data_IF_031653582002
#
_entry.id   IF_031653582002
#
_cell.length_a   1.000
_cell.length_b   1.000
_cell.length_c   1.000
_cell.angle_alpha   90.00
_cell.angle_beta   90.00
_cell.angle_gamma   90.00
#
_symmetry.space_group_name_H-M   'P 1'
#
loop_
_entity.id
_entity.type
_entity.pdbx_description
1 polymer ?
#
# COMPACT_ATOMS: atom_id res chain seq x y z
N UNK A 1 -3.28 -42.82 23.50
CA UNK A 1 -3.51 -41.47 22.33
C UNK A 1 -2.70 -40.10 23.41
N UNK A 2 -2.26 -39.84 22.68
CA UNK A 2 -1.81 -38.33 22.47
C UNK A 2 -3.11 -37.30 22.77
N UNK A 3 -3.20 -36.65 23.38
CA UNK A 3 -4.21 -35.63 23.82
C UNK A 3 -3.42 -34.41 23.19
N UNK A 4 -4.49 -33.87 21.43
CA UNK A 4 -3.95 -33.27 20.92
C UNK A 4 -3.52 -31.71 21.83
N UNK A 5 -2.56 -31.30 20.70
CA UNK A 5 -2.10 -30.08 21.59
C UNK A 5 -3.06 -28.74 21.52
N UNK A 6 -3.58 -28.14 22.65
CA UNK A 6 -4.49 -27.24 22.31
C UNK A 6 -3.63 -25.47 21.72
N UNK A 7 -4.21 -25.50 20.78
CA UNK A 7 -4.21 -23.91 20.16
C UNK A 7 -4.63 -22.94 20.55
N UNK A 8 -4.44 -22.03 21.08
CA UNK A 8 -5.64 -20.89 21.34
C UNK A 8 -4.99 -19.79 20.37
N UNK A 9 -5.64 -19.32 19.35
CA UNK A 9 -5.31 -18.47 17.86
C UNK A 9 -5.19 -17.14 18.50
N UNK A 10 -4.42 -16.30 17.95
CA UNK A 10 -4.10 -15.43 18.13
C UNK A 10 -5.44 -14.08 17.68
N UNK A 11 -5.80 -14.75 16.25
CA UNK A 11 -6.95 -14.08 15.53
C UNK A 11 -7.65 -15.68 14.90
N UNK A 12 -8.38 -16.00 16.16
CA UNK A 12 -9.44 -17.00 15.55
C UNK A 12 -10.69 -16.45 14.82
N UNK A 13 -10.87 -15.41 14.41
CA UNK A 13 -11.71 -15.08 13.45
C UNK A 13 -10.72 -14.63 11.92
N UNK A 14 -9.88 -14.59 11.88
CA UNK A 14 -8.88 -14.63 10.30
C UNK A 14 -8.93 -15.42 9.78
N UNK A 15 -9.68 -15.53 8.79
CA UNK A 15 -9.47 -16.46 7.35
C UNK A 15 -8.35 -15.95 6.49
N UNK A 16 -8.07 -17.36 5.00
CA UNK A 16 -7.38 -16.79 4.12
C UNK A 16 -7.82 -15.33 3.66
N UNK A 17 -6.70 -14.68 3.05
CA UNK A 17 -7.02 -12.93 2.76
C UNK A 17 -8.21 -13.13 1.28
N UNK A 18 -8.62 -12.04 0.85
CA UNK A 18 -9.73 -11.65 -0.01
C UNK A 18 -8.65 -11.94 -1.42
N UNK A 19 -7.29 -11.63 -1.13
CA UNK A 19 -6.83 -11.42 -2.75
C UNK A 19 -6.35 -13.16 -2.77
N UNK A 20 -5.59 -13.58 -2.15
CA UNK A 20 -5.35 -15.18 -2.07
C UNK A 20 -6.82 -16.23 -2.41
N UNK A 21 -7.70 -15.86 -1.94
CA UNK A 21 -8.92 -16.81 -2.37
C UNK A 21 -9.44 -15.68 -3.83
N UNK A 22 -9.28 -14.60 -4.34
CA UNK A 22 -9.68 -14.08 -5.47
C UNK A 22 -8.91 -14.60 -6.78
N UNK A 23 -7.17 -14.75 -6.11
CA UNK A 23 -6.47 -15.61 -7.09
C UNK A 23 -6.38 -17.22 -7.35
N UNK A 24 -6.59 -17.87 -6.26
CA UNK A 24 -7.19 -18.73 -6.41
C UNK A 24 -8.56 -19.24 -7.16
N UNK A 25 -9.73 -18.35 -6.90
CA UNK A 25 -11.01 -18.76 -7.95
C UNK A 25 -10.08 -18.12 -9.60
N UNK A 26 -9.37 -16.99 -9.59
CA UNK A 26 -8.74 -16.48 -11.03
C UNK A 26 -8.30 -17.86 -11.96
N UNK A 27 -7.33 -18.46 -11.03
CA UNK A 27 -6.91 -19.72 -11.71
C UNK A 27 -7.44 -20.36 -11.81
N UNK A 28 -8.19 -21.25 -10.66
CA UNK A 28 -9.53 -22.29 -10.89
C UNK A 28 -10.29 -22.66 -12.31
N UNK A 29 -10.78 -20.78 -12.57
CA UNK A 29 -11.92 -20.50 -13.79
C UNK A 29 -10.78 -20.24 -15.05
N UNK A 30 -9.28 -20.09 -14.96
CA UNK A 30 -8.83 -19.23 -16.30
C UNK A 30 -9.49 -18.04 -16.39
N UNK A 31 -9.33 -17.52 -15.69
CA UNK A 31 -9.99 -15.82 -15.52
C UNK A 31 -8.84 -15.34 -15.61
N UNK A 32 -8.80 -13.76 -16.27
CA UNK A 32 -8.20 -12.38 -16.09
C UNK A 32 -8.24 -11.94 -14.90
N UNK A 33 -6.86 -12.30 -14.31
CA UNK A 33 -6.97 -11.68 -12.69
C UNK A 33 -6.49 -10.34 -12.65
N UNK A 34 -7.46 -9.34 -12.50
CA UNK A 34 -6.96 -8.28 -12.35
C UNK A 34 -7.46 -7.93 -10.43
N UNK A 35 -7.44 -8.87 -10.09
CA UNK A 35 -8.04 -8.63 -8.13
C UNK A 35 -6.45 -8.22 -7.74
N UNK A 36 -5.74 -9.50 -8.59
CA UNK A 36 -3.50 -8.79 -7.64
C UNK A 36 -2.96 -7.67 -7.83
N UNK A 37 -2.87 -6.94 -6.83
CA UNK A 37 -2.07 -5.84 -6.91
C UNK A 37 -0.21 -5.50 -7.00
N UNK A 38 -0.15 -6.16 -8.67
CA UNK A 38 1.19 -6.50 -8.69
C UNK A 38 1.01 -6.39 -10.53
N UNK A 39 2.24 -5.84 -10.98
CA UNK A 39 2.05 -5.92 -12.41
C UNK A 39 2.55 -7.44 -12.66
N UNK A 40 1.97 -7.07 -14.48
CA UNK A 40 2.12 -8.97 -14.97
C UNK A 40 3.25 -8.19 -15.90
N UNK A 41 4.26 -7.70 -15.64
CA UNK A 41 5.33 -7.04 -16.54
C UNK A 41 6.54 -6.89 -15.73
N UNK A 42 7.99 -7.26 -16.26
CA UNK A 42 8.94 -7.27 -15.61
C UNK A 42 9.98 -5.73 -15.12
N UNK A 43 10.32 -5.60 -14.43
CA UNK A 43 11.27 -4.49 -14.36
C UNK A 43 12.78 -4.47 -15.40
N UNK A 44 13.05 -3.19 -15.14
CA UNK A 44 14.31 -3.46 -16.53
C UNK A 44 15.38 -4.07 -16.42
N UNK A 45 15.74 -4.46 -17.38
CA UNK A 45 17.33 -5.56 -17.22
C UNK A 45 18.22 -5.37 -16.51
N UNK A 46 18.14 -4.01 -16.76
CA UNK A 46 19.77 -3.40 -15.50
C UNK A 46 19.60 -3.46 -14.35
N UNK A 47 18.62 -3.38 -13.37
CA UNK A 47 18.06 -3.85 -12.47
C UNK A 47 18.54 -5.29 -11.95
N UNK A 48 17.94 -6.15 -12.59
CA UNK A 48 18.85 -7.69 -12.44
C UNK A 48 19.98 -7.64 -12.66
N UNK A 49 20.81 -7.13 -13.67
CA UNK A 49 22.12 -6.93 -14.29
C UNK A 49 22.93 -6.18 -13.17
N UNK A 50 22.83 -5.39 -12.26
CA UNK A 50 23.46 -5.37 -10.79
C UNK A 50 22.91 -6.57 -9.92
N UNK A 51 21.64 -6.67 -9.47
CA UNK A 51 21.75 -7.58 -8.56
C UNK A 51 22.96 -8.93 -9.05
N UNK A 52 22.93 -9.09 -10.25
CA UNK A 52 23.88 -10.19 -10.32
C UNK A 52 25.28 -9.86 -10.48
N UNK A 53 25.88 -8.57 -10.79
CA UNK A 53 27.24 -8.30 -9.93
C UNK A 53 27.69 -8.16 -8.85
N UNK A 54 26.54 -7.51 -8.07
CA UNK A 54 27.06 -7.80 -6.59
C UNK A 54 27.27 -9.04 -5.91
N UNK A 55 25.94 -9.83 -6.65
CA UNK A 55 26.02 -11.32 -5.53
C UNK A 55 27.78 -11.84 -6.52
N UNK A 56 27.65 -11.46 -7.72
CA UNK A 56 29.33 -12.37 -7.99
C UNK A 56 30.54 -11.43 -7.04
N UNK A 57 30.32 -10.45 -7.06
CA UNK A 57 31.35 -9.17 -6.71
C UNK A 57 31.69 -9.71 -4.93
N UNK A 58 30.52 -11.05 -4.60
CA UNK A 58 30.82 -11.51 -3.04
C UNK A 58 29.88 -10.80 -1.90
N UNK A 59 29.19 -9.75 -2.22
CA UNK A 59 28.47 -9.23 -1.39
C UNK A 59 27.31 -9.79 -0.87
N UNK A 60 27.61 -11.14 -0.15
CA UNK A 60 26.21 -12.42 0.04
C UNK A 60 26.30 -12.09 1.68
N UNK A 61 27.09 -11.43 2.66
CA UNK A 61 27.04 -11.68 3.90
C UNK A 61 25.85 -11.08 4.18
N UNK A 62 25.71 -10.92 5.78
CA UNK A 62 24.67 -10.09 6.07
C UNK A 62 25.39 -8.29 6.10
N UNK A 63 24.26 -7.77 5.65
CA UNK A 63 24.12 -6.38 5.39
C UNK A 63 24.35 -5.34 7.11
N UNK A 64 24.36 -4.44 7.07
CA UNK A 64 24.53 -3.78 8.53
C UNK A 64 22.40 -3.45 9.06
N UNK A 65 22.42 -3.36 10.31
CA UNK A 65 20.88 -3.70 10.20
C UNK A 65 20.05 -2.98 9.72
N UNK A 66 20.11 -1.53 9.91
CA UNK A 66 19.75 -0.30 9.51
C UNK A 66 19.78 -0.59 7.90
N UNK A 67 20.57 -1.52 7.12
CA UNK A 67 20.70 -1.53 5.61
C UNK A 67 21.46 -0.72 5.30
N UNK A 68 22.39 -1.13 3.57
CA UNK A 68 23.27 -0.84 3.27
C UNK A 68 23.63 0.84 3.16
N UNK A 69 24.96 1.63 3.45
CA UNK A 69 24.83 2.77 3.69
C UNK A 69 24.77 3.49 2.30
N UNK A 70 25.06 2.84 1.01
CA UNK A 70 24.77 3.16 -0.11
C UNK A 70 22.90 3.39 -0.20
N UNK A 71 22.41 2.71 -0.10
CA UNK A 71 20.95 2.66 -0.08
C UNK A 71 20.48 3.43 0.57
N UNK A 72 20.71 3.69 1.84
CA UNK A 72 20.35 4.45 2.81
C UNK A 72 20.66 6.16 2.21
N UNK A 73 21.92 6.67 1.74
CA UNK A 73 22.22 7.68 1.61
C UNK A 73 21.48 7.86 0.21
N UNK A 74 21.17 6.97 -0.97
CA UNK A 74 20.33 7.45 -2.35
C UNK A 74 18.71 7.72 -1.83
N UNK A 75 18.19 6.88 -0.46
CA UNK A 75 17.03 7.70 -0.17
C UNK A 75 16.94 8.73 0.90
N UNK A 76 17.98 9.18 1.63
CA UNK A 76 18.15 10.36 1.89
C UNK A 76 18.12 11.33 0.93
N UNK A 77 19.32 11.46 -0.52
CA UNK A 77 19.45 12.15 -1.53
C UNK A 77 17.85 12.55 -2.28
N UNK A 78 17.05 11.00 -2.32
CA UNK A 78 15.94 11.22 -3.07
C UNK A 78 14.48 11.99 -2.69
N UNK A 79 14.82 11.78 -0.83
CA UNK A 79 13.80 12.84 -0.24
C UNK A 79 14.06 13.76 -0.18
N UNK A 80 15.08 14.35 -0.02
CA UNK A 80 15.49 15.90 0.25
C UNK A 80 15.24 16.22 -1.48
N UNK A 81 15.73 15.59 -2.42
CA UNK A 81 15.23 16.10 -3.60
C UNK A 81 13.56 16.58 -3.85
N UNK A 82 12.64 15.49 -3.61
CA UNK A 82 11.43 15.23 -3.81
C UNK A 82 11.15 16.13 -3.33
N UNK A 83 11.28 16.70 -1.48
CA UNK A 83 10.20 17.21 -0.73
C UNK A 83 11.23 18.17 0.38
N UNK A 84 12.07 18.44 -0.09
CA UNK A 84 12.86 19.24 0.32
C UNK A 84 13.31 19.20 1.78
N UNK A 85 13.46 17.85 2.51
CA UNK A 85 13.79 18.09 4.05
C UNK A 85 14.78 16.76 3.74
N UNK A 86 15.98 17.04 4.19
CA UNK A 86 17.19 16.23 4.29
C UNK A 86 17.08 15.52 5.69
N UNK A 87 16.74 14.28 5.66
CA UNK A 87 17.34 13.04 6.63
C UNK A 87 18.42 13.07 6.79
N UNK A 88 19.33 12.52 8.38
CA UNK A 88 20.49 11.79 8.54
C UNK A 88 20.19 10.36 7.53
N UNK A 89 20.84 10.16 6.67
CA UNK A 89 21.02 8.33 6.21
C UNK A 89 21.70 7.59 7.32
N UNK A 90 22.38 7.84 8.32
CA UNK A 90 22.82 7.11 9.39
C UNK A 90 21.77 6.66 10.46
N UNK A 91 21.13 7.94 11.21
CA UNK A 91 20.27 7.82 12.20
C UNK A 91 18.60 7.67 11.71
N UNK A 92 18.31 8.21 10.46
CA UNK A 92 16.97 8.66 10.35
C UNK A 92 16.34 7.74 8.80
N UNK A 93 17.41 6.76 8.35
CA UNK A 93 16.69 5.96 7.17
C UNK A 93 17.03 4.62 7.55
N UNK A 94 15.99 3.59 7.71
CA UNK A 94 16.33 2.59 7.95
C UNK A 94 15.54 1.54 6.40
N UNK A 95 16.72 0.55 6.34
CA UNK A 95 15.83 -0.39 4.91
C UNK A 95 15.36 -1.68 5.48
N UNK A 96 13.95 -1.91 4.99
CA UNK A 96 12.71 -3.04 5.98
C UNK A 96 12.59 -3.82 4.34
N UNK A 97 12.68 -5.22 5.43
CA UNK A 97 11.47 -6.36 4.36
C UNK A 97 10.43 -5.96 4.20
N UNK A 98 10.32 -5.03 3.13
CA UNK A 98 8.96 -4.33 2.50
C UNK A 98 8.63 -3.68 3.81
N UNK A 99 7.03 -2.91 3.07
CA UNK A 99 6.32 -2.24 3.58
C UNK A 99 5.26 -2.82 5.11
N UNK A 100 5.20 -3.97 4.49
CA UNK A 100 4.52 -4.81 5.38
C UNK A 100 5.25 -4.83 6.70
N UNK A 101 6.25 -5.48 6.46
CA UNK A 101 7.20 -5.41 7.62
C UNK A 101 7.69 -3.98 8.18
N UNK A 102 7.89 -3.00 7.61
CA UNK A 102 8.14 -2.01 8.36
C UNK A 102 6.87 -1.08 9.07
N UNK A 103 5.98 -1.23 8.92
CA UNK A 103 4.57 -0.89 8.96
C UNK A 103 3.97 -1.92 10.67
N UNK A 104 4.45 -3.18 10.42
CA UNK A 104 4.05 -4.28 12.02
C UNK A 104 5.13 -3.73 12.59
N UNK A 105 6.47 -3.71 12.50
CA UNK A 105 7.88 -3.12 13.62
C UNK A 105 7.22 -2.01 13.74
N UNK A 106 6.58 -0.26 12.89
CA UNK A 106 6.59 0.60 13.51
C UNK A 106 5.49 0.40 14.65
N UNK A 107 4.44 -0.38 14.65
CA UNK A 107 3.47 -0.91 15.11
C UNK A 107 4.24 -0.88 16.46
N UNK A 108 4.84 -2.08 16.37
CA UNK A 108 4.98 -2.92 17.40
C UNK A 108 6.14 -1.61 18.64
N UNK A 109 6.67 -1.21 17.91
CA UNK A 109 7.63 -0.21 18.45
C UNK A 109 6.84 1.02 19.54
N UNK A 110 5.26 1.45 19.10
CA UNK A 110 4.73 2.27 19.41
C UNK A 110 4.06 2.51 20.49
N UNK A 111 2.99 1.21 20.31
CA UNK A 111 1.57 0.77 20.46
C UNK A 111 2.08 -0.32 21.40
N UNK A 112 0.85 -0.08 22.73
CA UNK A 112 1.56 -0.60 23.80
C UNK A 112 -0.14 -1.38 23.93
N UNK A 113 -0.42 -2.50 24.79
CA UNK A 113 -1.93 -3.24 25.29
C UNK A 113 -2.66 -1.98 25.58
N UNK A 114 -3.73 -1.80 25.07
CA UNK A 114 -4.76 -1.03 25.58
C UNK A 114 -4.44 0.08 24.70
N UNK A 115 -3.64 0.92 24.32
CA UNK A 115 -3.29 1.97 22.86
C UNK A 115 -4.62 1.65 22.25
N UNK A 116 -5.01 3.22 21.33
CA UNK A 116 -5.69 3.02 20.48
C UNK A 116 -5.06 3.56 19.28
N UNK A 117 -5.16 3.04 17.82
CA UNK A 117 -4.96 3.59 16.60
C UNK A 117 -5.43 3.50 15.81
N UNK A 118 -6.08 5.04 15.18
CA UNK A 118 -6.86 5.44 14.02
C UNK A 118 -6.62 4.77 12.69
N UNK A 119 -7.11 4.57 12.14
CA UNK A 119 -7.12 3.75 10.44
C UNK A 119 -8.46 4.39 9.81
N UNK A 120 -8.22 4.72 8.67
CA UNK A 120 -8.59 5.24 7.32
C UNK A 120 -10.01 4.02 6.46
N UNK A 121 -10.87 3.70 6.66
CA UNK A 121 -11.56 2.39 6.08
C UNK A 121 -12.30 3.07 4.98
N UNK A 122 -12.23 2.50 3.56
CA UNK A 122 -11.73 0.93 3.50
C UNK A 122 -10.22 0.91 3.81
N UNK A 123 -9.70 0.06 4.11
CA UNK A 123 -8.51 -0.10 5.14
C UNK A 123 -7.64 -1.22 4.40
N UNK A 124 -6.17 -1.06 4.02
CA UNK A 124 -5.47 -2.33 3.75
C UNK A 124 -5.07 -3.03 4.48
N UNK A 125 -5.68 -4.73 4.42
CA UNK A 125 -6.20 -5.61 5.47
C UNK A 125 -4.52 -6.04 6.64
N UNK A 126 -3.25 -5.76 6.13
CA UNK A 126 -2.59 -5.74 7.44
C UNK A 126 -1.95 -4.83 8.31
N UNK A 127 -2.78 -3.45 8.43
CA UNK A 127 -3.30 -2.77 9.78
C UNK A 127 -3.64 -3.17 10.66
N UNK A 128 -5.11 -3.48 10.86
CA UNK A 128 -5.75 -4.22 11.82
C UNK A 128 -4.70 -4.90 12.53
N UNK A 129 -4.27 -6.16 12.13
CA UNK A 129 -3.89 -7.66 12.24
C UNK A 129 -2.62 -6.96 13.34
N UNK A 130 -1.70 -6.22 12.14
CA UNK A 130 -0.69 -5.65 13.14
C UNK A 130 -0.83 -4.95 14.59
N UNK A 131 -1.77 -3.94 14.65
CA UNK A 131 -2.35 -3.67 15.56
C UNK A 131 -3.00 -4.19 16.53
N UNK A 132 -3.78 -5.31 16.33
CA UNK A 132 -4.10 -6.66 17.18
C UNK A 132 -2.97 -7.06 18.19
N UNK A 133 -2.23 -7.63 16.83
CA UNK A 133 -0.98 -8.34 17.66
C UNK A 133 -0.03 -8.04 18.51
N UNK A 134 -0.20 -6.80 19.17
CA UNK A 134 0.62 -6.43 20.17
C UNK A 134 -0.62 -5.73 21.09
N UNK A 135 -1.65 -5.82 21.05
CA UNK A 135 -2.95 -5.74 21.87
C UNK A 135 -3.18 -4.70 22.21
N UNK A 136 -2.84 -3.55 20.88
CA UNK A 136 -3.59 -2.25 20.43
C UNK A 136 -4.92 -2.64 19.94
N UNK A 137 -6.01 -1.15 19.86
CA UNK A 137 -7.53 -1.45 19.42
C UNK A 137 -6.77 -0.51 18.36
N UNK A 138 -8.08 -1.28 17.25
CA UNK A 138 -8.20 -0.44 15.99
C UNK A 138 -9.05 0.58 16.24
N UNK A 139 -9.05 1.69 15.44
CA UNK A 139 -10.30 2.76 15.67
C UNK A 139 -10.65 3.51 14.00
N UNK A 140 -11.73 3.08 13.57
CA UNK A 140 -11.72 3.13 12.49
C UNK A 140 -12.59 4.77 11.88
N UNK A 141 -12.01 5.41 11.48
CA UNK A 141 -12.36 6.49 10.81
C UNK A 141 -12.89 6.63 9.17
N UNK A 142 -14.40 6.27 8.94
CA UNK A 142 -14.53 6.02 7.36
C UNK A 142 -14.58 7.16 6.30
N UNK A 143 -13.69 6.58 5.28
CA UNK A 143 -13.69 7.65 4.09
C UNK A 143 -14.99 8.00 3.35
N UNK A 144 -15.44 8.79 2.91
CA UNK A 144 -16.51 9.41 2.20
C UNK A 144 -16.67 9.17 0.81
N UNK A 145 -17.31 8.01 0.99
CA UNK A 145 -17.83 7.80 -0.81
C UNK A 145 -18.44 8.79 -1.12
N UNK A 146 -18.26 9.17 -2.33
CA UNK A 146 -17.39 8.70 -3.51
C UNK A 146 -15.88 8.70 -3.74
N UNK A 147 -15.60 9.72 -3.15
CA UNK A 147 -14.25 10.48 -3.32
C UNK A 147 -13.04 9.86 -2.52
N UNK A 148 -13.91 8.88 -1.31
CA UNK A 148 -13.39 8.72 -0.30
C UNK A 148 -12.48 9.82 0.57
N UNK A 149 -12.84 10.95 0.74
CA UNK A 149 -12.07 11.87 1.37
C UNK A 149 -12.45 11.66 2.92
N UNK A 150 -11.23 11.84 3.58
CA UNK A 150 -11.03 11.85 5.09
C UNK A 150 -12.68 12.76 5.66
N UNK A 151 -13.35 12.69 6.46
CA UNK A 151 -13.98 13.54 7.23
C UNK A 151 -12.80 13.72 8.70
N UNK A 152 -12.50 14.88 8.59
CA UNK A 152 -11.89 15.69 9.36
C UNK A 152 -12.24 15.96 11.07
N UNK A 153 -13.71 16.21 10.93
CA UNK A 153 -14.40 16.23 11.82
C UNK A 153 -14.48 14.72 13.25
N UNK A 154 -15.08 13.89 12.24
CA UNK A 154 -15.21 12.56 12.70
C UNK A 154 -14.07 11.86 13.26
N UNK A 155 -12.52 12.42 12.79
CA UNK A 155 -11.61 11.99 13.05
C UNK A 155 -11.06 12.73 14.50
N UNK A 156 -10.89 14.34 14.88
CA UNK A 156 -11.20 14.86 15.75
C UNK A 156 -11.49 14.36 16.93
N UNK A 157 -13.19 13.43 16.22
CA UNK A 157 -14.01 13.17 18.21
C UNK A 157 -13.46 11.78 18.18
N UNK A 158 -12.64 10.90 17.57
CA UNK A 158 -12.26 9.85 17.39
C UNK A 158 -10.86 9.93 18.32
N UNK A 159 -10.72 11.11 18.65
CA UNK A 159 -8.80 10.87 19.15
C UNK A 159 -9.01 11.58 20.61
N UNK A 160 -8.53 10.11 21.49
CA UNK A 160 -8.44 10.22 22.88
C UNK A 160 -7.34 10.64 23.50
N UNK A 161 -7.62 9.97 25.10
CA UNK A 161 -6.15 10.07 25.49
C UNK A 161 -5.30 8.64 25.40
N UNK A 162 -6.09 7.56 25.03
CA UNK A 162 -5.53 6.47 25.15
C UNK A 162 -4.90 6.15 22.87
N UNK A 163 -5.20 7.04 22.14
CA UNK A 163 -4.89 7.53 20.98
C UNK A 163 -3.60 7.94 20.57
N UNK A 164 -2.55 6.64 20.52
CA UNK A 164 -1.02 6.43 20.64
C UNK A 164 -0.96 6.57 18.99
N UNK A 165 -1.55 6.61 18.05
CA UNK A 165 -0.74 6.20 16.52
C UNK A 165 -2.21 6.78 15.20
N UNK A 166 -1.90 7.79 14.93
CA UNK A 166 -2.78 7.20 13.42
C UNK A 166 -1.72 7.17 12.07
N UNK A 167 -2.44 6.02 11.30
CA UNK A 167 -1.80 5.54 10.23
C UNK A 167 -2.64 6.03 8.86
N UNK A 168 -1.94 6.09 8.09
CA UNK A 168 -2.38 7.35 6.61
C UNK A 168 -1.78 6.34 5.38
N UNK A 169 -2.60 6.51 4.61
CA UNK A 169 -2.01 5.49 3.46
C UNK A 169 -2.71 7.06 2.19
N UNK A 170 -0.93 7.46 1.33
CA UNK A 170 -1.94 8.24 0.55
C UNK A 170 -0.44 8.22 -0.68
N UNK A 171 -0.74 8.05 -1.83
CA UNK A 171 -2.19 7.41 -2.88
C UNK A 171 -2.67 5.89 -2.04
N UNK A 172 -3.66 6.15 -1.70
CA UNK A 172 -4.70 5.44 -0.98
C UNK A 172 -5.36 3.72 -1.64
N UNK A 173 -5.06 2.54 -0.67
CA UNK A 173 -4.99 1.45 -1.73
C UNK A 173 -6.15 1.11 -0.41
N UNK A 174 -7.48 0.58 -1.02
CA UNK A 174 -8.07 0.21 -2.39
C UNK A 174 -8.62 1.75 -2.79
N UNK A 175 -8.55 2.90 -2.70
CA UNK A 175 -9.34 3.46 -3.41
C UNK A 175 -9.22 4.57 -4.14
N UNK A 176 -7.44 4.98 -4.35
CA UNK A 176 -6.94 5.47 -5.15
C UNK A 176 -7.06 6.77 -4.71
N UNK A 177 -7.49 7.45 -4.12
CA UNK A 177 -7.44 8.67 -3.49
C UNK A 177 -6.26 9.15 -2.95
N UNK A 178 -6.04 10.65 -2.88
CA UNK A 178 -4.92 11.19 -2.54
C UNK A 178 -5.10 12.57 -1.69
N UNK A 179 -4.46 12.28 -0.74
CA UNK A 179 -4.56 13.45 0.33
C UNK A 179 -3.92 14.94 -0.28
N UNK A 180 -4.93 16.02 0.05
CA UNK A 180 -4.60 17.50 -0.20
C UNK A 180 -3.65 18.16 1.16
N UNK A 181 -3.03 19.36 0.25
CA UNK A 181 -2.50 20.37 1.29
C UNK A 181 -3.04 20.18 2.43
N UNK A 182 -4.86 20.56 2.56
CA UNK A 182 -6.33 21.03 3.47
C UNK A 182 -5.85 20.07 4.05
N UNK A 183 -6.06 18.62 4.08
CA UNK A 183 -6.04 17.21 4.59
C UNK A 183 -4.50 17.27 5.46
N UNK A 184 -3.79 17.68 5.14
CA UNK A 184 -2.39 17.79 6.30
C UNK A 184 -2.80 18.84 6.68
N UNK A 185 -2.69 20.03 6.72
CA UNK A 185 -3.12 21.61 7.36
C UNK A 185 -4.44 20.74 8.70
N UNK A 186 -5.46 20.03 8.20
CA UNK A 186 -6.29 19.36 9.00
C UNK A 186 -5.59 18.45 10.44
N UNK A 187 -5.17 17.64 10.07
CA UNK A 187 -4.39 16.60 10.68
C UNK A 187 -3.25 17.26 11.91
N UNK A 188 -2.45 18.21 11.04
CA UNK A 188 -1.83 19.14 11.97
C UNK A 188 -2.26 19.70 13.10
N UNK A 189 -3.30 20.29 12.91
CA UNK A 189 -4.17 20.51 13.82
C UNK A 189 -4.34 19.82 14.41
N UNK A 190 -5.06 18.64 14.31
CA UNK A 190 -5.15 17.22 15.23
C UNK A 190 -4.25 16.73 16.07
N UNK A 191 -3.38 16.64 15.87
CA UNK A 191 -2.09 16.32 16.87
C UNK A 191 -1.27 17.40 17.02
N UNK A 192 -1.70 18.26 17.16
CA UNK A 192 -1.46 19.31 17.91
C UNK A 192 -0.80 19.11 19.07
N UNK A 193 0.21 19.07 20.21
CA UNK A 193 -0.44 19.29 21.63
C UNK A 193 -0.34 17.82 21.93
N UNK A 194 -0.53 17.15 21.28
CA UNK A 194 -0.35 15.49 21.52
C UNK A 194 0.95 14.60 21.43
N UNK A 195 0.61 13.40 22.05
CA UNK A 195 1.97 12.13 21.87
C UNK A 195 1.53 11.82 20.63
N UNK A 196 0.83 11.87 19.80
CA UNK A 196 0.24 10.86 18.51
C UNK A 196 1.62 10.71 17.32
N UNK A 197 2.18 9.81 16.83
CA UNK A 197 2.87 9.21 16.23
C UNK A 197 2.05 9.29 14.48
N UNK A 198 2.25 9.35 13.56
CA UNK A 198 2.09 9.25 12.79
C UNK A 198 3.14 8.36 11.45
N UNK A 199 1.85 6.67 11.16
CA UNK A 199 2.97 6.17 10.13
C UNK A 199 1.86 6.25 9.11
N UNK A 200 2.71 6.91 8.05
CA UNK A 200 2.35 7.10 6.79
C UNK A 200 2.93 6.13 5.70
N UNK A 201 1.58 5.19 5.14
CA UNK A 201 2.28 4.20 4.03
C UNK A 201 2.25 5.08 2.50
N UNK A 202 3.13 5.22 2.09
CA UNK A 202 3.59 5.99 1.12
C UNK A 202 4.39 4.97 -0.53
N UNK A 203 3.96 3.84 -0.46
CA UNK A 203 4.05 3.13 -1.09
C UNK A 203 3.67 3.19 -2.51
N UNK A 204 2.41 3.93 -2.67
CA UNK A 204 2.54 4.95 -4.54
C UNK A 204 3.01 6.32 -4.32
N UNK A 205 4.07 6.44 -3.37
CA UNK A 205 4.14 8.34 -3.86
C UNK A 205 4.76 8.37 -5.18
N UNK A 206 5.08 7.66 -6.23
CA UNK A 206 5.32 7.84 -7.81
C UNK A 206 4.18 7.85 -8.63
N UNK A 207 3.22 7.37 -7.76
CA UNK A 207 1.77 6.85 -9.19
C UNK A 207 0.63 7.97 -8.44
N UNK A 208 0.99 9.12 -8.85
CA UNK A 208 -0.10 9.92 -9.53
C UNK A 208 -0.14 10.32 -10.96
N UNK A 209 -2.00 10.77 -10.74
CA UNK A 209 -2.48 11.23 -12.08
C UNK A 209 -2.47 12.93 -12.35
N UNK A 210 -2.63 13.25 -13.36
CA UNK A 210 -3.20 14.36 -13.61
C UNK A 210 -2.69 16.00 -13.15
N UNK A 211 -1.19 15.60 -13.18
CA UNK A 211 -0.19 16.55 -12.65
C UNK A 211 -0.19 16.91 -11.37
N UNK A 212 -0.81 16.21 -9.97
CA UNK A 212 -1.03 16.13 -8.50
C UNK A 212 0.50 15.96 -8.29
N UNK A 213 0.69 16.50 -7.43
CA UNK A 213 1.78 16.40 -7.13
C UNK A 213 1.85 15.36 -5.29
N UNK A 214 2.31 14.66 -5.25
CA UNK A 214 2.84 14.05 -4.14
C UNK A 214 3.01 15.09 -2.92
N UNK A 215 2.47 14.33 -1.72
CA UNK A 215 2.14 15.52 -0.91
C UNK A 215 2.86 14.66 0.88
N UNK A 216 4.25 14.33 0.85
CA UNK A 216 4.81 13.70 1.72
C UNK A 216 4.69 13.69 3.44
N UNK A 217 4.62 13.66 4.12
CA UNK A 217 5.00 13.99 5.12
C UNK A 217 6.09 14.38 5.57
N UNK A 218 7.18 13.73 4.99
CA UNK A 218 8.66 14.13 5.03
C UNK A 218 8.81 15.55 4.55
N UNK A 219 7.91 16.04 3.97
CA UNK A 219 8.07 17.32 3.70
C UNK A 219 7.54 18.17 4.10
N UNK A 220 6.22 17.94 5.17
CA UNK A 220 5.43 18.47 6.08
C UNK A 220 6.01 19.21 7.57
N UNK A 221 6.40 20.74 7.82
CA UNK A 221 7.23 20.87 8.53
C UNK A 221 6.59 20.81 10.19
N UNK A 222 5.07 20.65 10.38
CA UNK A 222 4.53 20.19 11.31
C UNK A 222 4.31 18.70 11.39
N UNK A 223 4.59 18.17 10.78
CA UNK A 223 4.39 16.64 10.69
C UNK A 223 5.26 15.87 10.58
N UNK A 224 6.30 16.22 9.87
CA UNK A 224 7.49 15.43 9.88
C UNK A 224 8.36 15.27 11.42
N UNK A 225 8.01 15.84 12.12
CA UNK A 225 8.64 15.59 13.08
C UNK A 225 8.00 14.82 14.12
N UNK A 226 7.07 14.08 13.90
CA UNK A 226 6.29 13.14 14.58
C UNK A 226 6.07 12.12 13.67
N UNK A 227 6.35 11.81 12.06
CA UNK A 227 6.03 10.62 11.69
C UNK A 227 7.13 9.63 11.15
N UNK A 228 6.83 8.19 11.02
CA UNK A 228 7.63 7.72 10.22
C UNK A 228 6.66 7.27 8.80
N UNK A 229 7.78 7.33 8.12
CA UNK A 229 6.94 7.67 5.96
C UNK A 229 7.27 5.92 5.78
N UNK A 230 6.60 5.18 5.36
CA UNK A 230 6.89 4.18 4.29
C UNK A 230 7.04 3.95 3.18
N UNK A 231 7.78 3.40 2.80
CA UNK A 231 7.67 3.14 1.36
C UNK A 231 8.65 1.82 0.40
N UNK A 232 8.41 1.32 -0.70
CA UNK A 232 8.27 0.11 -1.28
C UNK A 232 9.16 0.31 -2.77
N UNK A 233 10.24 -0.34 -2.44
CA UNK A 233 10.80 -0.28 -4.35
C UNK A 233 9.94 -1.61 -5.17
N UNK A 234 9.49 -2.45 -3.98
CA UNK A 234 8.36 -3.37 -4.49
C UNK A 234 7.37 -2.44 -6.05
N UNK A 235 6.93 -1.60 -5.47
CA UNK A 235 5.81 -0.93 -5.80
C UNK A 235 6.15 0.57 -6.99
N UNK A 236 7.46 0.85 -6.78
CA UNK A 236 8.37 1.98 -7.58
C UNK A 236 9.14 1.31 -8.91
N UNK A 237 9.95 -0.05 -8.43
CA UNK A 237 10.53 -0.84 -9.41
C UNK A 237 9.74 -1.68 -10.17
N UNK A 238 8.66 -2.23 -9.90
CA UNK A 238 7.65 -3.61 -10.13
C UNK A 238 8.67 -4.79 -9.45
N UNK A 239 9.12 -4.84 -8.70
CA UNK A 239 9.57 -6.27 -7.93
C UNK A 239 9.38 -5.87 -6.48
N UNK A 240 7.74 -6.32 -6.51
CA UNK A 240 6.93 -6.81 -5.21
C UNK A 240 7.30 -8.06 -4.50
N UNK A 241 7.95 -8.97 -5.32
CA UNK A 241 8.70 -10.42 -4.71
C UNK A 241 9.64 -9.99 -4.01
N UNK A 242 10.79 -9.29 -4.40
CA UNK A 242 11.84 -9.18 -3.78
C UNK A 242 11.67 -8.32 -1.83
N UNK A 243 10.67 -7.82 -1.78
CA UNK A 243 10.67 -7.50 -0.21
C UNK A 243 11.29 -6.43 0.01
N UNK A 244 11.48 -5.59 -0.89
CA UNK A 244 12.54 -4.64 -0.41
C UNK A 244 11.44 -3.37 0.12
N UNK A 245 12.11 -2.32 1.47
CA UNK A 245 11.14 -1.10 1.30
C UNK A 245 12.34 0.15 2.44
N UNK A 246 11.43 0.69 2.93
CA UNK A 246 12.34 1.86 3.61
C UNK A 246 11.46 2.58 4.69
N UNK A 247 11.69 3.42 5.63
CA UNK A 247 11.45 3.62 6.41
C UNK A 247 12.01 5.15 6.66
N UNK A 248 11.27 6.25 6.90
CA UNK A 248 12.36 7.36 7.33
C UNK A 248 11.73 8.45 8.11
N UNK A 249 12.33 8.85 9.21
CA UNK A 249 11.73 9.54 10.53
C UNK A 249 12.31 10.32 11.24
N UNK A 250 12.37 11.16 12.07
CA UNK A 250 13.12 11.50 12.82
C UNK A 250 13.85 10.43 14.03
N UNK A 251 15.37 10.79 14.19
CA UNK A 251 16.39 10.32 15.09
C UNK A 251 15.78 9.21 15.76
N UNK A 252 14.90 10.25 16.81
CA UNK A 252 14.14 9.71 18.06
C UNK A 252 13.52 8.49 17.49
N UNK A 253 12.59 8.98 16.46
CA UNK A 253 11.31 7.53 16.81
C UNK A 253 12.16 6.57 15.40
N UNK A 254 13.22 6.57 15.09
CA UNK A 254 14.24 5.78 14.19
C UNK A 254 14.75 4.77 15.09
N UNK A 255 15.23 5.40 16.16
CA UNK A 255 15.94 4.32 17.22
C UNK A 255 15.00 3.46 17.86
N UNK A 256 13.87 3.94 18.49
CA UNK A 256 12.58 2.85 18.89
C UNK A 256 12.80 1.72 17.48
N UNK A 257 11.70 2.46 16.56
CA UNK A 257 11.82 1.49 15.72
C UNK A 257 12.77 0.35 15.08
N UNK A 258 14.11 0.53 15.35
CA UNK A 258 15.81 0.09 14.74
C UNK A 258 15.26 -0.96 16.49
N UNK A 259 15.15 -1.13 17.31
CA UNK A 259 14.96 -1.67 18.86
C UNK A 259 14.47 -3.03 18.34
N UNK A 260 13.06 -2.54 17.52
CA UNK A 260 12.30 -4.22 17.26
C UNK A 260 12.80 -4.58 15.93
N UNK A 261 13.31 -3.93 15.38
CA UNK A 261 13.50 -4.46 13.80
C UNK A 261 14.48 -5.04 13.58
N UNK A 262 15.71 -5.05 14.55
CA UNK A 262 17.23 -5.96 14.74
C UNK A 262 16.77 -6.97 15.22
N UNK A 263 15.47 -7.42 15.89
CA UNK A 263 14.84 -8.81 16.74
C UNK A 263 13.89 -9.48 15.41
N UNK A 264 13.09 -8.69 14.82
CA UNK A 264 12.37 -9.38 13.90
C UNK A 264 12.80 -9.77 12.49
N UNK A 265 13.81 -8.81 11.80
CA UNK A 265 14.34 -9.15 10.94
C UNK A 265 15.93 -9.03 10.45
N UNK A 266 16.33 -8.47 11.32
CA UNK A 266 17.93 -7.80 11.70
C UNK A 266 18.47 -7.25 10.32
N UNK A 267 18.40 -7.34 9.29
CA UNK A 267 18.64 -7.37 8.43
C UNK A 267 18.20 -7.67 6.64
N UNK A 268 18.29 -7.23 5.79
CA UNK A 268 17.46 -7.63 4.58
C UNK A 268 18.68 -7.58 3.48
N UNK A 269 18.29 -8.72 2.24
CA UNK A 269 19.13 -9.10 1.18
C UNK A 269 20.35 -7.95 0.70
N UNK A 270 21.25 -7.88 0.95
CA UNK A 270 22.77 -7.42 0.83
C UNK A 270 22.52 -7.10 -0.64
N UNK A 271 23.38 -8.00 -1.52
CA UNK A 271 22.79 -7.69 -2.98
C UNK A 271 21.78 -6.90 -3.50
N UNK A 272 20.39 -7.25 -3.27
CA UNK A 272 19.29 -6.47 -3.65
C UNK A 272 19.84 -4.52 -2.80
N UNK A 273 20.23 -4.96 -2.31
CA UNK A 273 20.31 -3.09 -1.53
C UNK A 273 21.30 -2.52 -2.76
N UNK A 274 22.60 -3.10 -2.55
CA UNK A 274 23.57 -2.46 -3.30
C UNK A 274 22.77 -2.13 -4.84
N UNK A 275 22.11 -3.31 -5.75
CA UNK A 275 21.73 -3.05 -6.84
C UNK A 275 20.78 -1.73 -6.77
N UNK A 276 19.98 -2.32 -5.98
CA UNK A 276 18.57 -0.63 -5.71
C UNK A 276 19.28 0.75 -5.29
N UNK A 277 20.62 0.51 -4.71
CA UNK A 277 21.41 1.87 -4.50
C UNK A 277 22.01 2.29 -5.85
N UNK A 278 22.94 1.38 -6.96
CA UNK A 278 23.28 1.71 -8.54
C UNK A 278 22.21 2.17 -9.13
N UNK A 279 20.73 1.54 -9.12
CA UNK A 279 19.48 1.69 -10.25
C UNK A 279 18.92 3.40 -9.49
N UNK A 280 18.65 3.53 -8.25
CA UNK A 280 18.23 5.14 -8.28
C UNK A 280 18.95 6.20 -8.43
N UNK A 281 20.38 5.96 -8.88
CA UNK A 281 21.33 6.87 -9.54
C UNK A 281 20.72 7.67 -10.34
N UNK A 282 20.22 7.25 -11.31
CA UNK A 282 19.15 7.57 -12.52
C UNK A 282 17.71 8.04 -11.98
N UNK A 283 17.17 9.00 -11.53
CA UNK A 283 16.09 9.70 -10.96
C UNK A 283 14.91 9.30 -11.82
N UNK A 284 15.13 9.58 -13.31
CA UNK A 284 13.90 9.23 -14.44
C UNK A 284 13.42 7.95 -14.00
N UNK A 285 14.04 6.87 -13.58
CA UNK A 285 13.50 5.53 -13.38
C UNK A 285 12.55 5.25 -12.17
N UNK A 286 11.89 6.41 -11.72
CA UNK A 286 11.21 6.74 -10.71
C UNK A 286 10.15 7.88 -10.87
N UNK A 287 10.56 9.15 -11.63
CA UNK A 287 10.30 9.97 -11.84
C UNK A 287 9.32 9.77 -12.90
N UNK A 288 9.67 8.92 -13.99
CA UNK A 288 8.92 8.22 -15.28
C UNK A 288 7.47 8.21 -14.48
N UNK A 289 7.07 7.24 -13.65
CA UNK A 289 6.11 6.47 -13.50
C UNK A 289 4.88 7.03 -13.44
N UNK A 290 4.81 7.84 -12.67
CA UNK A 290 3.27 9.14 -12.96
C UNK A 290 2.85 9.13 -14.88
N UNK A 291 3.75 9.28 -15.24
CA UNK A 291 3.04 9.77 -16.85
C UNK A 291 2.63 7.99 -17.32
N UNK A 292 3.89 6.67 -16.74
CA UNK A 292 3.92 5.81 -17.48
C UNK A 292 1.95 4.82 -17.03
N UNK A 293 1.53 5.07 -15.83
CA UNK A 293 0.58 4.78 -15.09
C UNK A 293 -0.66 5.19 -15.63
N UNK A 294 -0.49 6.36 -15.72
CA UNK A 294 -1.28 7.75 -16.41
C UNK A 294 -2.12 6.63 -17.71
N UNK A 295 -0.93 6.78 -18.42
CA UNK A 295 -1.60 5.99 -19.74
C UNK A 295 -2.03 4.78 -19.85
N UNK A 296 -1.50 3.79 -18.81
CA UNK A 296 -2.21 2.56 -18.39
C UNK A 296 -3.81 3.11 -17.74
N UNK A 297 -4.18 3.57 -16.83
CA UNK A 297 -5.43 4.56 -16.81
C UNK A 297 -6.50 4.84 -17.45
N UNK A 298 -6.03 5.57 -18.25
CA UNK A 298 -6.71 6.26 -19.29
C UNK A 298 -6.99 5.31 -20.27
N UNK A 299 -5.88 4.46 -20.79
CA UNK A 299 -6.39 3.41 -21.86
C UNK A 299 -7.07 2.58 -21.27
N UNK A 300 -7.46 2.10 -20.00
CA UNK A 300 -7.58 0.92 -19.33
C UNK A 300 -9.90 1.76 -18.81
N UNK A 301 -9.81 2.81 -18.21
CA UNK A 301 -10.76 3.64 -18.22
C UNK A 301 -11.53 3.62 -19.74
N UNK A 302 -10.96 3.96 -20.81
CA UNK A 302 -11.66 4.17 -21.99
C UNK A 302 -11.72 2.68 -22.94
N UNK A 303 -11.36 1.50 -22.26
CA UNK A 303 -11.72 -0.02 -22.47
C UNK A 303 -13.24 -0.32 -21.63
N UNK A 304 -13.14 0.21 -20.67
CA UNK A 304 -14.61 0.08 -19.60
C UNK A 304 -15.23 1.11 -19.79
N UNK A 305 -15.90 1.99 -20.83
CA UNK A 305 -16.31 2.92 -20.68
C UNK A 305 -17.29 2.61 -22.11
N UNK A 306 -17.25 0.84 -22.67
CA UNK A 306 -17.92 0.66 -23.33
C UNK A 306 -19.14 -0.12 -22.28
N UNK A 307 -18.78 -0.26 -21.11
CA UNK A 307 -19.17 -0.98 -20.39
C UNK A 307 -20.41 -0.47 -19.07
N UNK A 308 -21.62 -0.54 -18.66
CA UNK A 308 -22.54 0.01 -17.91
C UNK A 308 -21.88 0.09 -16.20
N UNK A 309 -20.49 0.02 -16.23
CA UNK A 309 -19.67 -0.25 -14.54
C UNK A 309 -19.34 2.06 -14.88
N UNK A 310 -20.09 2.07 -13.77
CA UNK A 310 -19.04 3.00 -13.15
C UNK A 310 -18.01 4.14 -12.33
N UNK A 311 -17.44 4.11 -13.04
CA UNK A 311 -15.75 4.47 -12.95
C UNK A 311 -15.62 5.79 -11.78
N UNK A 312 -15.45 5.31 -10.69
CA UNK A 312 -15.06 6.30 -9.57
C UNK A 312 -13.65 7.28 -9.62
N UNK A 313 -13.78 8.28 -9.10
CA UNK A 313 -12.45 9.14 -9.08
C UNK A 313 -11.07 7.77 -9.21
N UNK A 314 -9.85 8.04 -9.74
CA UNK A 314 -8.31 7.71 -9.79
C UNK A 314 -7.74 8.39 -9.70
N UNK A 315 -7.56 8.97 -8.77
CA UNK A 315 -6.05 10.35 -8.36
C UNK A 315 -4.61 9.93 -8.58
N UNK A 316 -4.67 8.40 -7.79
CA UNK A 316 -3.46 7.93 -7.79
C UNK A 316 -3.32 6.22 -7.54
N UNK A 317 -2.45 5.62 -7.66
CA UNK A 317 -1.88 3.62 -6.94
C UNK A 317 -2.37 3.37 -8.77
N UNK A 318 -2.34 1.86 -8.30
CA UNK A 318 -2.71 1.45 -10.29
C UNK A 318 -3.99 0.86 -10.08
N UNK A 319 -4.56 1.29 -9.12
CA UNK A 319 -6.03 0.62 -9.10
C UNK A 319 -7.57 1.58 -9.34
N UNK A 320 -8.03 0.94 -10.10
CA UNK A 320 -9.40 1.55 -10.53
C UNK A 320 -10.94 0.70 -9.91
N UNK A 321 -11.45 1.98 -9.45
CA UNK A 321 -12.62 1.20 -8.28
C UNK A 321 -13.82 1.65 -9.47
N UNK A 322 -14.75 0.62 -9.83
CA UNK A 322 -16.01 0.94 -10.32
C UNK A 322 -16.91 0.48 -9.75
N UNK A 323 -18.63 1.17 -9.56
CA UNK A 323 -19.98 0.54 -9.12
C UNK A 323 -20.27 -0.08 -9.81
N UNK A 324 -21.18 -0.97 -9.60
CA UNK A 324 -21.55 -1.63 -11.27
C UNK A 324 -23.22 -2.17 -10.07
N UNK A 325 -24.05 -0.83 -9.67
CA UNK A 325 -25.57 -0.99 -9.39
C UNK A 325 -26.17 -1.14 -10.92
N UNK A 326 -25.83 -0.71 -11.83
CA UNK A 326 -26.52 -0.72 -13.14
C UNK A 326 -26.38 -2.28 -13.69
N UNK A 327 -25.85 -3.20 -13.12
CA UNK A 327 -25.07 -4.43 -13.87
C UNK A 327 -26.39 -5.19 -12.71
N UNK A 328 -26.15 -5.32 -11.94
CA UNK A 328 -26.16 -6.13 -10.91
C UNK A 328 -27.32 -5.60 -9.26
N UNK A 329 -27.99 -6.53 -8.70
CA UNK A 329 -28.13 -6.16 -7.15
C UNK A 329 -27.64 -6.74 -6.03
N UNK A 330 -26.26 -7.96 -7.05
CA UNK A 330 -25.60 -8.71 -6.17
C UNK A 330 -24.82 -8.00 -5.14
N UNK A 331 -24.39 -8.59 -3.46
CA UNK A 331 -23.93 -8.29 -2.78
C UNK A 331 -22.07 -8.10 -3.44
N UNK A 332 -20.91 -7.26 -2.96
CA UNK A 332 -19.94 -6.93 -3.84
C UNK A 332 -19.23 -8.09 -3.93
N UNK A 333 -19.22 -9.14 -2.90
CA UNK A 333 -18.55 -10.25 -3.04
C UNK A 333 -18.76 -11.51 -4.16
N UNK A 334 -20.21 -11.39 -3.56
CA UNK A 334 -21.48 -12.65 -4.24
C UNK A 334 -21.06 -11.66 -6.02
N UNK A 335 -21.30 -10.54 -6.28
CA UNK A 335 -20.33 -9.59 -7.56
C UNK A 335 -19.04 -10.50 -7.91
N UNK A 336 -18.02 -10.26 -7.53
CA UNK A 336 -16.68 -10.42 -7.61
C UNK A 336 -16.99 -12.38 -8.00
N UNK A 337 -17.40 -13.04 -7.02
CA UNK A 337 -17.55 -14.23 -7.28
C UNK A 337 -17.76 -14.79 -8.92
N UNK A 338 -19.57 -14.18 -9.04
CA UNK A 338 -19.71 -14.25 -10.45
C UNK A 338 -19.41 -13.75 -11.65
N UNK A 339 -18.47 -12.51 -11.80
CA UNK A 339 -17.36 -11.79 -12.41
C UNK A 339 -16.68 -12.37 -12.65
N UNK A 340 -15.36 -13.63 -11.81
CA UNK A 340 -14.85 -14.29 -12.08
C UNK A 340 -15.15 -15.62 -12.84
N UNK A 341 -16.39 -16.35 -12.16
CA UNK A 341 -16.92 -17.53 -12.47
C UNK A 341 -17.64 -17.41 -14.01
N UNK A 342 -18.20 -16.30 -14.60
CA UNK A 342 -19.40 -16.86 -15.43
C UNK A 342 -18.67 -15.35 -16.39
N UNK A 343 -18.20 -15.07 -16.09
CA UNK A 343 -17.22 -13.60 -17.12
C UNK A 343 -16.03 -13.32 -17.47
N UNK A 344 -15.49 -14.41 -16.76
CA UNK A 344 -13.59 -14.57 -16.52
C UNK A 344 -13.20 -13.30 -16.28
N UNK A 345 -13.43 -12.37 -15.44
CA UNK A 345 -12.50 -11.35 -14.56
C UNK A 345 -12.52 -11.12 -13.73
N UNK A 346 -11.19 -11.63 -12.52
CA UNK A 346 -11.53 -11.78 -11.23
C UNK A 346 -11.25 -10.30 -10.57
N UNK A 347 -11.89 -10.12 -9.97
CA UNK A 347 -11.77 -8.34 -9.43
C UNK A 347 -10.99 -8.72 -7.27
N UNK A 348 -11.14 -7.74 -6.87
CA UNK A 348 -11.79 -7.50 -5.20
C UNK A 348 -12.68 -6.81 -4.64
N UNK A 349 -13.60 -7.16 -4.23
CA UNK A 349 -14.86 -6.82 -3.36
C UNK A 349 -14.42 -5.52 -2.61
N UNK A 350 -14.74 -4.44 -2.70
CA UNK A 350 -14.41 -3.26 -2.01
C UNK A 350 -14.70 -3.51 -0.03
N UNK A 351 -15.84 -4.32 0.28
CA UNK A 351 -16.55 -4.79 1.59
C UNK A 351 -15.82 -5.53 1.99
N UNK A 352 -14.15 -6.12 1.44
CA UNK A 352 -13.18 -7.05 2.16
C UNK A 352 -12.19 -5.78 2.38
N UNK A 353 -12.45 -4.58 2.56
CA UNK A 353 -11.58 -3.57 3.24
C UNK A 353 -12.62 -2.85 4.23
N UNK A 354 -13.82 -3.13 4.55
CA UNK A 354 -14.22 -3.01 5.86
C UNK A 354 -14.62 -3.74 6.87
N UNK A 355 -14.39 -3.65 8.07
CA UNK A 355 -14.26 -4.64 8.97
C UNK A 355 -15.98 -4.95 9.27
N UNK A 356 -17.23 -4.12 9.46
CA UNK A 356 -18.50 -4.71 9.77
C UNK A 356 -19.36 -5.15 7.72
N UNK A 357 -18.19 -5.19 6.99
CA UNK A 357 -18.09 -5.71 5.89
C UNK A 357 -19.25 -4.11 4.83
N UNK A 358 -19.13 -3.31 5.39
CA UNK A 358 -19.99 -2.30 4.36
C UNK A 358 -19.60 -2.25 2.99
N UNK A 359 -21.12 -2.52 2.40
CA UNK A 359 -20.95 -2.52 0.71
C UNK A 359 -21.67 -1.21 0.09
N UNK A 360 -20.84 -0.53 -0.79
CA UNK A 360 -21.18 0.58 -1.81
C UNK A 360 -21.28 0.35 -2.85
N UNK A 361 -21.39 -1.39 -3.30
CA UNK A 361 -21.40 -2.38 -4.31
C UNK A 361 -20.27 -1.69 -5.90
N UNK A 362 -19.58 -1.81 -5.01
CA UNK A 362 -18.10 -1.40 -5.22
C UNK A 362 -16.62 -2.70 -5.57
N UNK A 363 -16.40 -2.88 -6.88
CA UNK A 363 -15.26 -3.64 -7.14
C UNK A 363 -13.80 -2.49 -7.66
N UNK A 364 -12.93 -3.30 -7.39
CA UNK A 364 -11.51 -2.79 -7.22
C UNK A 364 -10.74 -3.08 -8.50
N UNK A 365 -10.46 -3.61 -9.78
CA UNK A 365 -9.57 -3.32 -10.88
C UNK A 365 -8.44 -3.05 -10.46
N UNK A 366 -7.31 -3.97 -10.67
CA UNK A 366 -5.95 -3.37 -10.91
C UNK A 366 -5.26 -3.41 -12.46
N UNK A 367 -4.88 -2.01 -12.99
CA UNK A 367 -4.27 -1.97 -14.15
C UNK A 367 -2.99 -1.76 -14.35
N UNK A 368 -2.28 -2.43 -13.35
CA UNK A 368 -0.68 -2.77 -13.51
C UNK A 368 -0.61 -3.54 -14.63
N UNK A 369 -0.88 -3.64 -15.37
CA UNK A 369 -1.15 -4.86 -16.38
C UNK A 369 -0.44 -4.90 -17.53
N UNK A 370 -0.24 -5.47 -18.73
CA UNK A 370 0.24 -5.36 -20.05
C UNK A 370 -1.23 -4.63 -21.07
N UNK A 371 -0.92 -4.15 -21.89
CA UNK A 371 -2.26 -3.87 -22.50
C UNK A 371 -3.16 -4.77 -23.24
N UNK A 372 -2.38 -5.84 -23.53
CA UNK A 372 -3.23 -7.51 -23.78
C UNK A 372 -3.97 -8.28 -22.93
N UNK A 373 -3.89 -7.49 -21.41
CA UNK A 373 -4.08 -7.74 -20.47
C UNK A 373 -5.62 -7.52 -20.17
N UNK A 374 -5.05 -6.09 -19.97
CA UNK A 374 -6.76 -5.39 -20.17
C UNK A 374 -7.62 -5.31 -21.09
N UNK A 375 -7.32 -4.96 -22.57
CA UNK A 375 -7.94 -5.52 -23.54
C UNK A 375 -8.79 -7.14 -23.44
N UNK A 376 -7.98 -8.39 -22.76
CA UNK A 376 -8.58 -9.56 -22.98
C UNK A 376 -9.61 -9.34 -21.53
N UNK A 377 -9.32 -8.49 -20.40
CA UNK A 377 -10.48 -8.28 -19.11
C UNK A 377 -11.64 -7.35 -20.07
N UNK A 378 -11.36 -6.37 -20.26
CA UNK A 378 -12.01 -5.34 -21.18
C UNK A 378 -13.28 -5.87 -21.62
N UNK A 379 -12.67 -7.03 -22.76
CA UNK A 379 -13.35 -7.39 -23.74
C UNK A 379 -14.54 -9.00 -22.93
N UNK A 380 -14.31 -9.47 -22.23
CA UNK A 380 -14.90 -10.32 -21.36
C UNK A 380 -16.09 -9.66 -20.52
N UNK A 381 -15.59 -8.31 -19.93
CA UNK A 381 -16.57 -7.56 -19.72
C UNK A 381 -17.39 -7.20 -20.31
N UNK A 382 -17.33 -6.64 -21.38
CA UNK A 382 -18.56 -6.13 -22.19
C UNK A 382 -19.50 -7.36 -22.90
N UNK A 383 -18.50 -8.42 -23.13
CA UNK A 383 -19.22 -9.66 -23.59
C UNK A 383 -20.33 -10.12 -22.29
N UNK A 384 -19.90 -9.95 -21.22
CA UNK A 384 -20.57 -10.26 -19.69
C UNK A 384 -22.07 -9.80 -19.44
N UNK A 385 -21.65 -7.97 -19.75
CA UNK A 385 -22.90 -7.74 -19.34
C UNK A 385 -23.77 -7.63 -20.36
N UNK A 386 -23.23 -7.59 -22.19
CA UNK A 386 -24.15 -7.20 -23.50
C UNK A 386 -25.25 -9.01 -22.73
N UNK A 387 -24.77 -9.95 -22.24
CA UNK A 387 -26.06 -10.88 -21.79
C UNK A 387 -26.97 -10.97 -20.49
N UNK A 388 -26.90 -9.72 -20.51
CA UNK A 388 -27.73 -9.40 -18.85
C UNK A 388 -28.58 -7.70 -19.25
N UNK A 389 -28.45 -7.28 -20.33
CA UNK A 389 -29.31 -6.26 -20.91
C UNK A 389 -30.47 -7.51 -21.89
#
# INVERSE_FOLDING_TARGET
>A
METPIRIASRFPDMGTTIFTVMSKLAADCGAVNLSQGFPDFQAEPELFDALHRHMKAGRNQYAPMAGMPELRAAIADKVAALYGTRFDADHEVTVTAGATQAIFTAVAAFVRPGDEVIVFEPVYDSYGPAIEAVGGTVVRARLRFPDYAPDWAQVRALVGERTRMIILNSPHNPTGAVLSAVDLGELAKIVAGTDIVLLSDEVYEHILFDGRPHLSLCGHPELAPRSLVVSSFGKTYHITGWKIGYVVGPAALSAEFRKIHQFNVFTVHGPSQLALADYMQDASRHLGLAAFYQEKRDAFRALLAATPLELLPCAGTYFQLARYTAISGLPDRAFADWLTREVGVAVIPVSAFHADGHDERVVRFCFAKRPETLEAAAGRLCKGFAKQC
#
